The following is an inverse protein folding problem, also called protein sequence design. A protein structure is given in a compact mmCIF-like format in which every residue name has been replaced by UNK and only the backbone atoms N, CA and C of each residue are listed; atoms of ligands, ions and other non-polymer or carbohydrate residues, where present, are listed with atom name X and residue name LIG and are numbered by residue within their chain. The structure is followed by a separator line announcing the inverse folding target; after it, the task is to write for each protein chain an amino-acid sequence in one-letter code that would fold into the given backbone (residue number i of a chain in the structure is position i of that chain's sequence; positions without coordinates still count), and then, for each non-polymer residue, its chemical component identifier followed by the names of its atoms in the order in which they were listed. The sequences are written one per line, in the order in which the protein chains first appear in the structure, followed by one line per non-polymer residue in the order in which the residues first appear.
data_IF_081714975442
#
_entry.id   IF_081714975442
#
_cell.length_a   1.000
_cell.length_b   1.000
_cell.length_c   1.000
_cell.angle_alpha   90.00
_cell.angle_beta   90.00
_cell.angle_gamma   90.00
#
_symmetry.space_group_name_H-M   'P 1'
#
loop_
_entity.id
_entity.type
_entity.pdbx_description
1 polymer ?
#
# COMPACT_ATOMS: atom_id res chain seq x y z
N UNK A 1 -16.09 9.49 11.61
CA UNK A 1 -14.81 8.91 10.61
C UNK A 1 -15.85 8.84 9.20
N UNK A 2 -14.97 9.23 8.09
CA UNK A 2 -16.08 9.61 6.74
C UNK A 2 -16.75 8.46 6.19
N UNK A 3 -16.03 7.54 6.46
CA UNK A 3 -16.79 6.48 6.18
C UNK A 3 -17.85 5.81 6.37
N UNK A 4 -18.27 5.96 7.47
CA UNK A 4 -19.51 5.91 8.94
C UNK A 4 -20.44 7.05 7.99
N UNK A 5 -20.30 8.56 7.34
CA UNK A 5 -21.22 9.21 6.86
C UNK A 5 -21.21 9.44 5.76
N UNK A 6 -20.42 8.53 4.73
CA UNK A 6 -20.76 8.07 3.35
C UNK A 6 -19.62 7.02 2.95
N UNK A 7 -20.02 5.36 3.09
CA UNK A 7 -19.23 4.19 3.45
C UNK A 7 -18.84 4.09 1.24
N UNK A 8 -19.47 4.92 0.70
CA UNK A 8 -19.16 5.24 -1.23
C UNK A 8 -17.88 6.28 -1.31
N UNK A 9 -17.88 6.85 -0.55
CA UNK A 9 -16.37 8.02 -0.55
C UNK A 9 -15.09 7.80 -0.97
N UNK A 10 -14.83 8.38 -2.04
CA UNK A 10 -12.94 7.57 -2.73
C UNK A 10 -12.35 7.96 -1.70
N UNK A 11 -11.54 7.37 -1.07
CA UNK A 11 -10.77 7.50 0.01
C UNK A 11 -9.03 6.42 -0.04
N UNK A 12 -8.13 7.12 0.01
CA UNK A 12 -6.70 6.20 0.03
C UNK A 12 -6.31 6.82 1.17
N UNK A 13 -5.49 5.81 1.84
CA UNK A 13 -4.77 5.80 3.15
C UNK A 13 -3.56 5.26 2.65
N UNK A 14 -2.46 5.79 2.83
CA UNK A 14 -0.93 5.64 2.72
C UNK A 14 -0.03 6.22 3.38
N UNK A 15 1.13 5.10 3.60
CA UNK A 15 2.11 6.02 4.00
C UNK A 15 3.15 4.61 4.58
N UNK A 16 4.31 5.08 5.70
CA UNK A 16 4.63 3.71 6.16
C UNK A 16 4.24 3.97 7.98
N UNK A 17 3.81 2.08 7.97
CA UNK A 17 2.57 2.21 8.89
C UNK A 17 3.38 1.56 10.56
N UNK A 18 5.09 1.25 10.16
CA UNK A 18 6.11 0.82 10.64
C UNK A 18 5.35 -1.36 11.14
N UNK A 19 4.27 -1.29 10.91
CA UNK A 19 3.53 -2.51 10.90
C UNK A 19 3.25 -3.27 9.73
N UNK A 20 3.23 -4.54 9.25
CA UNK A 20 2.94 -5.15 8.77
C UNK A 20 1.61 -5.39 8.42
N UNK A 21 0.83 -5.80 7.02
CA UNK A 21 -0.74 -6.09 7.15
C UNK A 21 -1.10 -6.85 7.96
N UNK A 22 -0.74 -7.94 8.56
CA UNK A 22 -1.00 -8.82 8.85
C UNK A 22 -1.28 -8.31 11.37
N UNK A 23 -0.34 -7.35 10.96
CA UNK A 23 -0.27 -6.77 12.86
C UNK A 23 -1.79 -6.60 13.07
N UNK A 24 -2.29 -5.99 14.58
CA UNK A 24 -3.22 -6.21 14.96
C UNK A 24 -3.56 -4.50 14.30
N UNK A 25 -2.73 -3.56 14.93
CA UNK A 25 -2.77 -2.05 14.40
C UNK A 25 -3.39 -1.93 12.90
N UNK A 26 -3.08 -2.66 12.15
CA UNK A 26 -3.44 -2.71 10.28
C UNK A 26 -4.73 -3.11 10.50
N UNK A 27 -4.95 -4.76 10.75
CA UNK A 27 -5.81 -5.72 10.35
C UNK A 27 -7.32 -4.84 11.57
N UNK A 28 -7.17 -4.50 12.39
CA UNK A 28 -7.71 -4.64 13.35
C UNK A 28 -8.52 -2.98 13.95
N UNK A 29 -6.58 -2.39 13.85
CA UNK A 29 -7.17 -0.71 14.38
C UNK A 29 -7.55 0.20 13.04
N UNK A 30 -7.42 0.10 11.88
CA UNK A 30 -6.83 0.32 10.37
C UNK A 30 -8.63 -0.45 9.94
N UNK A 31 -8.92 -1.53 10.26
CA UNK A 31 -9.81 -2.21 10.28
C UNK A 31 -9.49 -2.65 8.81
N UNK A 32 -8.19 -3.08 8.10
CA UNK A 32 -8.03 -3.37 6.41
C UNK A 32 -8.31 -4.91 6.44
N UNK A 33 -8.33 -5.26 4.96
CA UNK A 33 -8.55 -6.38 3.98
C UNK A 33 -8.51 -6.56 2.96
N UNK A 34 -7.53 -8.23 2.62
CA UNK A 34 -7.34 -7.85 1.51
C UNK A 34 -7.99 -8.53 0.65
N UNK A 35 -9.89 -9.14 1.05
CA UNK A 35 -10.83 -9.37 0.51
C UNK A 35 -11.57 -7.98 -0.03
N UNK A 36 -11.51 -7.79 -1.23
CA UNK A 36 -12.16 -6.59 -2.20
C UNK A 36 -13.80 -7.33 -1.68
N UNK A 37 -14.10 -8.20 -2.34
CA UNK A 37 -15.64 -8.48 -1.65
C UNK A 37 -16.09 -8.10 -0.54
N UNK A 38 -15.18 -8.77 0.62
CA UNK A 38 -15.94 -8.15 2.07
C UNK A 38 -15.82 -6.82 2.16
N UNK A 39 -14.93 -5.91 1.67
CA UNK A 39 -15.24 -4.73 1.61
C UNK A 39 -15.71 -4.12 1.74
N UNK A 40 -16.30 -4.18 -0.16
CA UNK A 40 -17.09 -3.77 -0.82
C UNK A 40 -18.86 -4.01 0.10
N UNK A 41 -18.73 -5.07 0.58
CA UNK A 41 -20.40 -5.66 1.42
C UNK A 41 -20.04 -4.78 3.05
N UNK A 42 -18.85 -4.54 3.53
CA UNK A 42 -18.80 -4.03 5.07
C UNK A 42 -17.72 -2.32 4.22
N UNK A 43 -18.59 -1.64 3.90
CA UNK A 43 -17.78 -0.08 3.10
C UNK A 43 -17.62 0.51 4.12
N UNK A 44 -18.49 0.81 5.27
CA UNK A 44 -18.53 1.40 6.60
C UNK A 44 -17.39 1.27 7.33
N UNK A 45 -16.70 0.26 7.39
CA UNK A 45 -15.86 -0.70 8.19
C UNK A 45 -14.72 -0.90 7.99
N UNK A 46 -14.88 -1.12 6.76
CA UNK A 46 -13.34 -2.47 6.00
C UNK A 46 -12.60 -0.87 5.03
N UNK A 47 -11.01 -1.21 5.02
CA UNK A 47 -10.43 -0.30 4.23
C UNK A 47 -9.83 -1.82 3.36
N UNK A 48 -9.82 -1.99 1.78
CA UNK A 48 -8.87 -2.92 1.04
C UNK A 48 -6.99 -2.25 1.02
N UNK A 49 -6.66 -3.63 1.43
CA UNK A 49 -5.44 -3.35 2.08
C UNK A 49 -4.65 -3.71 -0.09
N UNK A 50 -3.69 -2.65 -0.40
CA UNK A 50 -3.63 -3.09 -2.10
C UNK A 50 -2.21 -4.08 -2.19
N UNK A 51 -2.12 -4.68 -0.91
CA UNK A 51 -0.76 -5.54 -1.30
C UNK A 51 -1.66 -6.68 -1.34
N UNK A 52 -2.98 -6.75 -1.04
CA UNK A 52 -3.64 -8.09 -1.68
C UNK A 52 -3.06 -8.55 -3.29
N UNK A 53 -2.61 -10.00 -3.64
CA UNK A 53 -2.32 -10.46 -4.69
C UNK A 53 -0.79 -9.81 -5.39
N UNK A 54 -0.17 -8.88 -4.57
CA UNK A 54 1.01 -8.85 -5.16
C UNK A 54 2.25 -10.19 -4.68
N UNK A 55 2.87 -10.26 -5.18
CA UNK A 55 4.08 -11.21 -5.74
C UNK A 55 5.36 -10.77 -4.75
N UNK A 56 5.30 -9.37 -4.87
CA UNK A 56 6.37 -8.46 -4.34
C UNK A 56 6.69 -9.19 -2.88
N UNK A 57 7.87 -9.12 -2.10
CA UNK A 57 7.78 -9.51 -0.87
C UNK A 57 7.58 -8.54 0.53
N UNK A 58 8.41 -7.31 -0.28
CA UNK A 58 7.64 -6.28 0.79
C UNK A 58 8.67 -4.83 0.14
N UNK A 59 8.44 -3.92 0.29
CA UNK A 59 8.82 -2.50 0.37
C UNK A 59 10.41 -2.17 1.01
N UNK A 60 10.19 -2.45 2.55
CA UNK A 60 11.48 -2.72 3.18
C UNK A 60 12.17 -3.79 3.41
N UNK A 61 13.57 -3.90 3.33
CA UNK A 61 14.14 -5.02 4.11
C UNK A 61 15.17 -4.66 6.01
N UNK A 62 14.41 -5.32 6.53
CA UNK A 62 15.33 -5.11 7.86
C UNK A 62 15.27 -7.16 8.36
N UNK A 63 16.24 -6.97 9.41
CA UNK A 63 16.73 -8.05 9.79
C UNK A 63 16.85 -9.23 9.20
N UNK A 64 17.26 -9.66 7.65
CA UNK A 64 16.96 -10.03 6.70
C UNK A 64 15.63 -10.25 6.26
N UNK A 65 14.62 -10.04 6.47
CA UNK A 65 13.29 -9.95 5.50
C UNK A 65 13.12 -8.98 5.42
N UNK A 66 12.42 -9.19 4.19
CA UNK A 66 11.49 -8.25 3.28
C UNK A 66 9.97 -7.58 4.12
N UNK A 67 9.81 -7.37 4.31
CA UNK A 67 8.74 -6.41 5.11
C UNK A 67 7.40 -5.05 4.57
N UNK A 68 6.30 -5.50 4.57
CA UNK A 68 5.42 -4.66 3.83
C UNK A 68 4.65 -3.61 4.94
N UNK A 69 5.52 -2.70 5.37
CA UNK A 69 5.27 -1.13 6.11
C UNK A 69 4.71 -0.40 5.52
N UNK A 70 5.04 -0.38 4.47
CA UNK A 70 4.26 1.11 3.27
C UNK A 70 3.67 0.01 2.90
N UNK A 71 1.98 0.64 3.22
CA UNK A 71 1.21 0.41 2.44
C UNK A 71 0.22 1.28 1.82
N UNK A 72 -1.15 1.10 1.10
CA UNK A 72 -1.78 1.90 0.59
C UNK A 72 -3.07 1.08 0.66
N UNK A 73 -4.34 1.68 0.86
CA UNK A 73 -5.52 1.03 1.37
C UNK A 73 -6.54 1.86 1.00
N UNK A 74 -7.56 1.13 0.49
CA UNK A 74 -8.65 2.10 -0.52
C UNK A 74 -9.62 1.97 -0.03
N UNK A 75 -11.17 3.00 0.50
CA UNK A 75 -12.31 2.55 0.47
C UNK A 75 -13.27 1.99 -0.46
N UNK A 76 -14.51 1.71 0.14
CA UNK A 76 -15.26 0.57 -0.90
C UNK A 76 -15.56 1.59 -1.71
N UNK A 77 -15.47 3.02 -2.01
CA UNK A 77 -16.02 3.64 -3.13
C UNK A 77 -15.07 3.79 -4.42
N UNK A 78 -13.82 3.25 -3.60
CA UNK A 78 -12.79 3.20 -4.84
C UNK A 78 -13.43 1.85 -5.55
N UNK A 79 -13.92 1.42 -5.55
CA UNK A 79 -14.74 0.30 -6.55
C UNK A 79 -16.55 -0.11 -7.05
N UNK A 80 -16.67 1.71 -6.90
CA UNK A 80 -17.92 1.79 -7.70
C UNK A 80 -17.82 2.64 -8.80
N UNK A 81 -18.98 2.38 -10.03
CA UNK A 81 -18.45 2.65 -11.24
C UNK A 81 -18.65 3.96 -11.58
N UNK A 82 -18.49 5.06 -10.79
CA UNK A 82 -18.27 6.51 -10.56
C UNK A 82 -16.90 7.34 -9.71
N UNK A 83 -16.62 8.34 -9.87
CA UNK A 83 -15.35 8.56 -9.17
C UNK A 83 -14.16 8.18 -9.39
N UNK A 84 -13.29 7.85 -8.07
CA UNK A 84 -11.98 7.13 -8.38
C UNK A 84 -12.35 5.94 -8.62
N UNK A 85 -11.56 5.02 -9.30
CA UNK A 85 -11.87 3.87 -9.63
C UNK A 85 -10.51 3.26 -9.81
N UNK A 86 -9.91 1.82 -8.94
CA UNK A 86 -9.09 1.19 -8.63
C UNK A 86 -9.33 -0.07 -9.97
N UNK A 87 -8.26 0.00 -10.40
CA UNK A 87 -8.41 -0.94 -11.60
C UNK A 87 -7.48 -2.20 -11.28
N UNK A 88 -7.89 -3.58 -11.56
CA UNK A 88 -7.06 -4.76 -11.19
C UNK A 88 -5.72 -5.00 -10.97
N UNK A 89 -5.08 -4.48 -11.65
CA UNK A 89 -3.50 -4.10 -11.65
C UNK A 89 -2.98 -2.69 -11.04
N UNK A 90 -3.66 -2.30 -10.38
CA UNK A 90 -3.68 -0.97 -9.74
C UNK A 90 -2.34 -0.51 -9.44
N UNK A 91 -2.11 -1.84 -8.19
CA UNK A 91 -1.09 -1.70 -7.44
C UNK A 91 0.16 -1.90 -7.76
N UNK A 92 1.59 -1.58 -7.37
CA UNK A 92 2.31 -1.83 -7.94
C UNK A 92 3.54 -1.47 -6.65
N UNK A 93 4.41 -2.09 -6.10
CA UNK A 93 5.85 -1.93 -5.03
C UNK A 93 6.78 -2.18 -6.54
N UNK A 94 7.30 -0.96 -6.93
CA UNK A 94 8.26 -0.52 -7.84
C UNK A 94 9.80 -0.85 -7.28
N UNK A 95 10.33 -1.66 -8.21
CA UNK A 95 12.07 -1.38 -8.17
C UNK A 95 12.67 -1.27 -9.61
N UNK A 96 14.15 -0.69 -9.73
CA UNK A 96 14.52 -0.76 -10.91
C UNK A 96 15.91 -1.14 -10.17
N UNK A 97 17.03 -1.38 -11.13
CA UNK A 97 18.86 -2.01 -10.46
C UNK A 97 19.44 -0.80 -9.43
N UNK A 98 19.06 0.39 -9.99
CA UNK A 98 19.73 1.42 -9.15
C UNK A 98 19.18 1.84 -7.74
N UNK A 99 17.58 1.37 -7.87
CA UNK A 99 17.69 1.59 -6.44
C UNK A 99 18.00 0.14 -5.34
N UNK A 100 18.73 -0.79 -6.01
CA UNK A 100 19.08 -1.96 -5.16
C UNK A 100 20.55 -2.06 -5.01
N UNK A 101 20.66 -2.33 -4.14
CA UNK A 101 22.06 -2.81 -3.81
C UNK A 101 22.41 -4.13 -4.65
N UNK A 102 23.38 -3.58 -5.79
CA UNK A 102 24.12 -4.72 -6.52
C UNK A 102 24.50 -5.94 -5.52
N UNK A 103 25.02 -5.83 -4.25
CA UNK A 103 25.92 -7.29 -4.00
C UNK A 103 24.26 -7.52 -3.35
N UNK A 104 23.71 -7.66 -2.52
CA UNK A 104 22.67 -8.44 -2.26
C UNK A 104 21.23 -8.55 -2.51
N UNK A 105 20.84 -7.19 -3.47
CA UNK A 105 19.65 -6.82 -3.56
C UNK A 105 18.29 -6.34 -2.99
N UNK A 106 18.69 -5.64 -1.66
CA UNK A 106 18.12 -4.95 -0.89
C UNK A 106 17.95 -3.92 -1.76
N UNK A 107 17.07 -2.86 -0.85
CA UNK A 107 16.76 -1.63 -1.36
C UNK A 107 18.10 -0.54 -0.84
N UNK A 108 18.73 -0.03 -1.61
CA UNK A 108 20.09 1.09 -1.21
C UNK A 108 19.83 2.22 -0.85
N UNK A 109 20.06 2.30 0.93
CA UNK A 109 19.71 3.68 1.01
C UNK A 109 19.98 4.68 0.73
N UNK A 110 20.36 6.15 1.29
CA UNK A 110 20.91 7.43 1.14
C UNK A 110 21.84 7.24 2.10
N UNK A 111 21.43 7.01 3.17
CA UNK A 111 22.75 6.85 4.27
C UNK A 111 22.71 5.56 5.21
N UNK A 112 23.69 5.04 5.48
CA UNK A 112 24.02 3.84 6.58
C UNK A 112 24.96 4.76 7.50
N UNK A 113 24.50 4.21 8.92
CA UNK A 113 25.17 4.72 10.15
C UNK A 113 25.68 5.93 10.12
N UNK A 114 24.88 6.89 9.58
CA UNK A 114 24.88 8.42 9.39
C UNK A 114 25.97 8.18 8.41
N UNK A 115 26.32 7.67 7.38
CA UNK A 115 27.14 7.95 6.39
C UNK A 115 25.91 8.02 4.95
N UNK A 116 26.18 8.96 4.27
CA UNK A 116 26.03 8.98 3.22
C UNK A 116 26.79 7.98 2.18
N UNK A 117 25.59 7.31 1.74
CA UNK A 117 26.40 6.09 0.05
C UNK A 117 25.88 6.45 -0.35
N UNK A 118 25.03 7.12 -1.02
CA UNK A 118 24.51 7.56 -2.38
C UNK A 118 23.16 6.28 -2.94
N UNK A 119 22.75 6.09 -1.93
CA UNK A 119 21.64 4.93 -3.07
C UNK A 119 20.43 6.34 -2.51
N UNK A 120 19.37 5.59 -3.83
CA UNK A 120 18.13 6.15 -3.04
C UNK A 120 17.22 6.39 -2.29
N UNK A 121 17.10 4.82 -1.38
CA UNK A 121 16.07 5.06 -0.58
C UNK A 121 16.06 3.87 0.52
N UNK A 122 15.87 3.51 1.95
CA UNK A 122 16.18 2.45 2.05
C UNK A 122 14.12 1.70 2.06
N UNK A 123 13.89 2.54 1.44
CA UNK A 123 12.32 1.77 1.15
C UNK A 123 12.16 1.90 -0.21
N UNK A 124 11.43 0.72 -0.63
CA UNK A 124 10.92 1.03 -2.01
C UNK A 124 9.66 1.72 -2.78
N UNK A 125 9.39 2.42 -3.52
CA UNK A 125 8.09 3.18 -3.64
C UNK A 125 7.26 2.01 -4.19
N UNK A 126 5.66 2.75 -3.70
CA UNK A 126 4.35 1.97 -4.23
C UNK A 126 3.77 2.78 -4.84
N UNK A 127 3.24 2.27 -5.71
CA UNK A 127 2.57 2.90 -7.13
C UNK A 127 0.92 2.78 -6.79
N UNK A 128 0.11 3.70 -7.13
CA UNK A 128 -1.16 3.30 -7.18
C UNK A 128 -1.75 4.35 -8.41
N UNK A 129 -1.94 3.25 -9.30
CA UNK A 129 -2.98 3.62 -10.84
C UNK A 129 -4.31 3.39 -10.51
N UNK A 130 -5.02 4.72 -10.79
CA UNK A 130 -6.13 4.91 -10.40
C UNK A 130 -6.89 5.56 -12.26
N UNK A 131 -8.27 5.24 -11.79
CA UNK A 131 -8.98 5.57 -12.85
C UNK A 131 -10.09 7.10 -12.66
N UNK A 132 -10.44 8.11 -13.13
CA UNK A 132 -11.31 8.72 -12.74
C UNK A 132 -12.65 8.69 -13.65
N UNK A 133 -13.76 8.36 -13.27
CA UNK A 133 -15.23 7.96 -14.06
C UNK A 133 -16.43 8.83 -13.62
N UNK A 134 -16.31 9.51 -14.67
CA UNK A 134 -17.57 10.74 -14.51
C UNK A 134 -18.54 10.46 -13.57
N UNK A 135 -18.99 10.79 -12.75
CA UNK A 135 -20.31 11.10 -12.01
C UNK A 135 -21.47 11.82 -13.09
N UNK A 136 -22.38 10.98 -12.91
CA UNK A 136 -23.31 10.93 -13.84
C UNK A 136 -24.30 12.06 -13.17
#
# INVERSE_FOLDING_TARGET
QPLQRNPKEDIIVMGDFNDEPGNRSVKEGLRSSFDARKVRENGKQLLFNCWSGSEKKGSYWFRNNWQKIDQIMLSAGMFEPEGLAYPSNGFRCFSFFRMLDPSDGKPWPTYEKGRYVGGYSDHLPLLLKTVVRKRK
#
